data_IF_776050334415
#
_entry.id   IF_776050334415
#
_cell.length_a   1.000
_cell.length_b   1.000
_cell.length_c   1.000
_cell.angle_alpha   90.00
_cell.angle_beta   90.00
_cell.angle_gamma   90.00
#
_symmetry.space_group_name_H-M   'P 1'
#
loop_
_entity.id
_entity.type
_entity.pdbx_description
1 polymer ?
#
# COMPACT_ATOMS: atom_id res chain seq x y z
N UNK A 1 -5.27 19.71 -11.29
CA UNK A 1 -4.68 18.58 -12.36
C UNK A 1 -3.25 17.78 -11.89
N UNK A 2 -3.22 16.65 -11.27
CA UNK A 2 -1.32 16.84 -11.02
C UNK A 2 -0.88 16.71 -12.26
N UNK A 3 0.24 17.18 -12.33
CA UNK A 3 1.31 17.11 -13.41
C UNK A 3 1.53 15.73 -13.39
N UNK A 4 1.47 15.25 -14.77
CA UNK A 4 2.14 13.78 -14.82
C UNK A 4 3.58 13.85 -14.54
N UNK A 5 3.28 13.26 -13.19
CA UNK A 5 4.51 12.75 -13.18
C UNK A 5 5.19 11.75 -14.10
N UNK A 6 6.66 12.22 -14.30
CA UNK A 6 7.04 11.39 -15.28
C UNK A 6 7.88 10.38 -14.75
N UNK A 7 7.52 8.92 -15.63
CA UNK A 7 8.24 8.01 -14.98
C UNK A 7 9.73 8.02 -14.57
N UNK A 8 10.78 9.07 -15.44
CA UNK A 8 11.63 9.40 -14.44
C UNK A 8 11.71 9.58 -13.18
N UNK A 9 10.39 10.61 -12.82
CA UNK A 9 10.59 11.08 -11.66
C UNK A 9 10.00 10.12 -10.24
N UNK A 10 9.27 9.46 -10.89
CA UNK A 10 8.48 7.92 -10.26
C UNK A 10 9.94 7.01 -10.11
N UNK A 11 10.67 6.89 -10.63
CA UNK A 11 11.62 5.95 -10.95
C UNK A 11 13.13 6.35 -9.47
N UNK A 12 12.84 7.82 -9.83
CA UNK A 12 13.68 8.57 -8.88
C UNK A 12 13.81 8.03 -7.56
N UNK A 13 12.48 7.96 -7.20
CA UNK A 13 12.31 8.37 -5.57
C UNK A 13 12.21 6.85 -5.25
N UNK A 14 12.62 5.60 -6.23
CA UNK A 14 12.57 4.58 -5.67
C UNK A 14 14.54 4.47 -5.04
N UNK A 15 14.76 4.45 -4.02
CA UNK A 15 16.36 4.21 -3.41
C UNK A 15 16.60 2.78 -2.96
N UNK A 16 17.46 2.49 -3.67
CA UNK A 16 18.32 1.14 -3.47
C UNK A 16 19.70 1.22 -2.92
N UNK A 17 19.42 0.79 -1.53
CA UNK A 17 20.50 0.19 -0.64
C UNK A 17 21.07 -0.45 -0.58
N UNK A 18 20.88 -1.99 -1.27
CA UNK A 18 20.91 -3.25 -1.44
C UNK A 18 21.98 -3.13 -2.74
N UNK A 19 23.17 -4.45 -2.75
CA UNK A 19 23.74 -4.73 -3.83
C UNK A 19 23.51 -6.24 -4.51
N UNK A 20 23.48 -6.30 -5.67
CA UNK A 20 23.44 -7.40 -6.33
C UNK A 20 24.81 -8.01 -6.54
N UNK A 21 24.45 -9.29 -6.52
CA UNK A 21 26.15 -10.48 -7.37
C UNK A 21 26.04 -10.29 -8.74
N UNK A 22 25.03 -9.92 -9.31
CA UNK A 22 25.43 -9.82 -10.74
C UNK A 22 24.74 -8.23 -11.24
N UNK A 23 25.36 -8.04 -12.42
CA UNK A 23 25.55 -6.73 -12.91
C UNK A 23 24.21 -6.25 -13.10
N UNK A 24 23.16 -5.74 -12.78
CA UNK A 24 21.86 -5.43 -13.30
C UNK A 24 21.72 -3.93 -13.06
N UNK A 25 21.72 -2.99 -14.55
CA UNK A 25 21.82 -1.50 -14.25
C UNK A 25 20.67 -1.19 -12.81
N UNK A 26 20.66 -0.23 -12.11
CA UNK A 26 20.38 -0.32 -11.40
C UNK A 26 18.79 0.67 -11.67
N UNK A 27 18.72 1.38 -13.14
CA UNK A 27 17.79 1.74 -13.48
C UNK A 27 16.66 0.81 -13.87
N UNK A 28 17.05 0.06 -14.44
CA UNK A 28 16.42 -1.33 -14.83
C UNK A 28 15.91 -1.94 -13.71
N UNK A 29 16.22 -2.43 -12.90
CA UNK A 29 15.90 -2.73 -11.25
C UNK A 29 14.77 -1.86 -10.92
N UNK A 30 15.18 -0.27 -10.74
CA UNK A 30 14.05 0.17 -10.59
C UNK A 30 12.68 0.18 -11.59
N UNK A 31 13.33 0.23 -12.79
CA UNK A 31 11.58 -0.14 -13.48
C UNK A 31 11.07 -0.79 -13.52
N UNK A 32 11.63 -2.23 -12.95
CA UNK A 32 11.06 -3.59 -13.03
C UNK A 32 10.11 -3.50 -11.83
N UNK A 33 10.88 -3.37 -10.17
CA UNK A 33 9.67 -2.94 -9.28
C UNK A 33 8.28 -1.85 -9.72
N UNK A 34 8.76 -1.16 -10.17
CA UNK A 34 7.91 0.07 -10.76
C UNK A 34 6.68 -0.74 -11.63
N UNK A 35 7.12 -1.64 -12.46
CA UNK A 35 6.13 -2.10 -13.30
C UNK A 35 5.45 -3.01 -12.67
N UNK A 36 5.87 -3.86 -11.75
CA UNK A 36 5.64 -5.07 -11.22
C UNK A 36 4.13 -4.51 -10.11
N UNK A 37 4.57 -3.28 -9.47
CA UNK A 37 3.95 -2.47 -8.49
C UNK A 37 2.81 -1.75 -9.17
N UNK A 38 3.14 -1.13 -10.74
CA UNK A 38 1.73 -0.93 -11.51
C UNK A 38 0.41 -1.93 -11.89
N UNK A 39 1.15 -3.39 -11.99
CA UNK A 39 0.39 -4.13 -12.29
C UNK A 39 0.76 -5.50 -12.85
N UNK A 40 2.08 -5.58 -13.53
CA UNK A 40 2.08 -6.19 -14.11
C UNK A 40 2.75 -7.50 -13.46
N UNK A 41 2.86 -8.48 -13.98
CA UNK A 41 2.90 -9.95 -13.39
C UNK A 41 4.55 -10.00 -13.05
N UNK A 42 4.88 -11.06 -12.36
CA UNK A 42 6.35 -11.06 -12.55
C UNK A 42 7.00 -11.57 -13.94
N UNK A 43 5.75 -12.66 -14.49
CA UNK A 43 6.44 -13.24 -15.41
C UNK A 43 6.77 -11.91 -16.87
N UNK A 44 5.57 -11.46 -17.07
CA UNK A 44 5.82 -10.07 -17.71
C UNK A 44 6.56 -8.85 -17.46
N UNK A 45 7.21 -8.82 -16.68
CA UNK A 45 8.24 -7.89 -15.99
C UNK A 45 9.54 -8.14 -16.20
N UNK A 46 9.87 -10.16 -15.89
CA UNK A 46 10.95 -10.29 -17.20
C UNK A 46 10.89 -10.14 -17.73
N UNK A 47 9.72 -11.00 -19.08
CA UNK A 47 9.72 -10.48 -19.96
C UNK A 47 10.48 -9.17 -21.16
N UNK A 48 9.97 -8.08 -19.87
CA UNK A 48 10.36 -6.47 -20.48
C UNK A 48 11.48 -6.41 -20.35
N UNK A 49 12.33 -7.10 -19.30
CA UNK A 49 13.68 -7.06 -18.79
C UNK A 49 14.47 -7.21 -19.85
N UNK A 50 13.76 -8.48 -20.33
CA UNK A 50 14.87 -9.27 -21.70
C UNK A 50 14.51 -8.43 -22.46
N UNK A 51 13.94 -7.96 -23.15
CA UNK A 51 14.26 -6.91 -24.47
C UNK A 51 15.25 -6.12 -24.08
N UNK A 52 15.52 -5.99 -22.89
CA UNK A 52 16.85 -4.70 -22.42
C UNK A 52 18.22 -5.77 -22.25
N UNK A 53 17.94 -6.60 -22.76
CA UNK A 53 19.06 -7.46 -22.69
C UNK A 53 19.50 -8.07 -20.90
N UNK A 54 18.40 -8.10 -20.10
CA UNK A 54 19.05 -8.43 -18.91
C UNK A 54 18.21 -9.54 -18.62
N UNK A 55 18.49 -10.98 -18.77
CA UNK A 55 17.96 -12.08 -18.06
C UNK A 55 17.93 -12.65 -16.74
N UNK A 56 16.27 -12.60 -15.59
CA UNK A 56 16.31 -12.72 -14.67
C UNK A 56 15.11 -13.55 -14.34
N UNK A 57 15.68 -14.51 -13.33
CA UNK A 57 14.08 -15.10 -12.96
C UNK A 57 13.38 -14.31 -11.92
N UNK A 58 12.05 -14.98 -12.18
CA UNK A 58 11.12 -13.95 -11.38
C UNK A 58 10.79 -13.95 -9.75
N UNK A 59 11.51 -14.80 -9.08
CA UNK A 59 12.08 -14.63 -7.91
C UNK A 59 13.23 -13.37 -7.65
N UNK A 60 13.87 -13.27 -8.59
CA UNK A 60 14.92 -12.02 -8.20
C UNK A 60 14.57 -10.74 -8.46
N UNK A 61 13.22 -10.59 -9.35
CA UNK A 61 12.28 -9.43 -9.31
C UNK A 61 11.12 -9.34 -8.04
N UNK A 62 10.97 -10.39 -7.55
CA UNK A 62 10.35 -10.61 -6.30
C UNK A 62 11.15 -9.95 -4.85
N UNK A 63 12.48 -10.63 -5.34
CA UNK A 63 13.23 -9.96 -4.24
C UNK A 63 13.85 -8.61 -4.10
N UNK A 64 13.35 -8.27 -5.30
CA UNK A 64 13.93 -6.44 -5.11
C UNK A 64 12.62 -5.70 -4.45
N UNK A 65 11.49 -5.78 -4.73
CA UNK A 65 10.69 -5.45 -4.27
C UNK A 65 10.40 -5.29 -2.96
N UNK A 66 10.59 -6.30 -2.10
CA UNK A 66 10.90 -6.69 -0.55
C UNK A 66 12.50 -5.98 0.10
N UNK A 67 13.42 -6.29 -0.98
CA UNK A 67 14.57 -5.79 -0.70
C UNK A 67 14.99 -4.05 -0.21
N UNK A 68 13.92 -3.50 -1.55
CA UNK A 68 13.47 -2.22 -1.24
C UNK A 68 12.83 -1.11 -0.65
N UNK A 69 12.04 -2.31 0.44
CA UNK A 69 11.33 -1.59 1.73
C UNK A 69 10.61 -0.35 1.39
N UNK A 70 9.90 -0.02 0.36
CA UNK A 70 9.41 0.71 0.28
C UNK A 70 8.28 0.93 1.21
N UNK A 71 8.23 2.45 1.14
CA UNK A 71 7.16 3.02 2.24
C UNK A 71 6.57 4.27 1.77
N UNK A 72 4.88 4.76 2.45
CA UNK A 72 4.25 5.60 2.08
C UNK A 72 5.62 6.34 2.75
N UNK A 73 5.33 8.35 1.41
CA UNK A 73 5.97 9.41 2.61
C UNK A 73 5.03 9.71 3.32
N UNK A 74 5.70 9.58 4.87
CA UNK A 74 5.01 10.56 6.01
C UNK A 74 5.27 11.98 5.64
N UNK A 75 4.20 12.68 6.85
CA UNK A 75 3.95 14.15 7.14
C UNK A 75 2.87 14.73 6.22
N UNK A 76 2.36 13.90 5.85
CA UNK A 76 0.64 14.54 5.22
C UNK A 76 -0.31 15.21 5.99
N UNK A 77 -0.47 16.47 5.64
CA UNK A 77 -1.30 17.01 7.02
C UNK A 77 -2.79 17.16 6.12
N UNK A 78 -3.59 15.70 6.16
CA UNK A 78 -5.12 16.14 5.11
C UNK A 78 -6.15 16.89 5.88
N UNK A 79 -7.25 17.27 5.27
CA UNK A 79 -8.34 17.70 6.07
C UNK A 79 -9.09 16.64 6.17
N UNK A 80 -9.26 15.88 5.69
CA UNK A 80 -10.19 14.65 5.55
C UNK A 80 -9.52 13.33 5.72
N UNK A 81 -9.93 12.39 6.27
CA UNK A 81 -9.33 10.64 6.61
C UNK A 81 -10.41 9.73 6.15
N UNK A 82 -10.25 9.07 4.97
CA UNK A 82 -11.52 7.61 4.94
C UNK A 82 -10.40 6.24 5.60
N UNK A 83 -11.35 6.12 6.45
CA UNK A 83 -10.61 5.09 7.49
C UNK A 83 -11.36 3.38 7.19
N UNK A 84 -11.36 2.81 6.85
CA UNK A 84 -12.11 1.65 6.53
C UNK A 84 -11.62 -0.04 6.57
N UNK A 85 -11.55 -0.62 6.78
CA UNK A 85 -11.11 -2.15 6.88
C UNK A 85 -11.83 -3.19 5.96
N UNK A 86 -11.16 -4.36 5.48
CA UNK A 86 -11.47 -5.64 4.38
C UNK A 86 -10.22 -6.95 4.86
N UNK A 87 -11.77 -7.99 4.88
CA UNK A 87 -11.01 -8.83 5.09
C UNK A 87 -10.06 -9.40 3.45
N UNK A 88 -8.91 -10.06 3.56
CA UNK A 88 -8.35 -10.88 2.56
C UNK A 88 -7.79 -11.95 3.51
N UNK A 89 -7.54 -12.77 2.37
CA UNK A 89 -6.78 -14.27 2.67
C UNK A 89 -5.61 -14.48 2.34
N UNK A 90 -4.71 -15.27 3.23
CA UNK A 90 -3.42 -15.24 2.93
C UNK A 90 -3.44 -16.99 3.43
N UNK A 91 -2.99 -17.65 2.56
CA UNK A 91 -2.54 -19.60 2.58
C UNK A 91 -3.71 -19.69 3.27
N UNK A 92 -4.96 -19.57 3.29
CA UNK A 92 -6.65 -19.89 3.44
C UNK A 92 -7.08 -19.39 5.12
N UNK A 93 -5.77 -19.01 5.41
CA UNK A 93 -6.36 -17.86 7.12
C UNK A 93 -7.10 -16.43 6.35
N UNK A 94 -8.04 -16.07 7.04
CA UNK A 94 -8.30 -14.98 7.13
C UNK A 94 -7.27 -13.63 8.04
N UNK A 95 -7.46 -12.46 7.05
CA UNK A 95 -6.34 -11.74 7.63
C UNK A 95 -7.46 -9.99 7.57
N UNK A 96 -7.43 -9.00 8.37
CA UNK A 96 -8.02 -7.66 7.98
C UNK A 96 -6.84 -6.89 7.87
N UNK A 97 -7.52 -6.37 6.50
CA UNK A 97 -6.85 -5.21 6.12
C UNK A 97 -7.13 -3.83 6.39
N UNK A 98 -6.69 -2.81 7.28
CA UNK A 98 -7.05 -1.71 7.69
C UNK A 98 -6.39 -0.65 6.17
N UNK A 99 -6.93 0.33 5.59
CA UNK A 99 -6.59 1.44 5.02
C UNK A 99 -7.17 2.76 5.44
N UNK A 100 -6.00 3.97 5.43
CA UNK A 100 -6.38 5.40 6.15
C UNK A 100 -5.80 5.81 4.34
N UNK A 101 -6.71 6.74 4.05
CA UNK A 101 -6.36 7.60 2.63
C UNK A 101 -7.24 8.78 2.50
N UNK A 102 -6.38 9.52 2.24
CA UNK A 102 -6.87 10.94 2.07
C UNK A 102 -7.63 11.49 0.43
N UNK A 103 -9.18 11.40 0.68
CA UNK A 103 -10.37 11.42 -0.13
C UNK A 103 -9.85 12.48 -1.03
N UNK A 104 -9.05 13.84 -0.71
CA UNK A 104 -9.00 14.89 -1.62
C UNK A 104 -7.80 14.80 -2.42
N UNK A 105 -6.50 14.00 -2.28
CA UNK A 105 -5.49 13.88 -2.89
C UNK A 105 -5.55 12.14 -3.24
N UNK A 106 -6.44 11.39 -2.93
CA UNK A 106 -6.72 10.18 -2.84
C UNK A 106 -4.77 9.55 -2.67
N UNK A 107 -4.11 10.36 -2.01
CA UNK A 107 -3.02 9.37 -0.95
C UNK A 107 -3.21 8.12 -0.12
N UNK A 108 -2.57 7.21 -0.14
CA UNK A 108 -2.61 6.22 0.89
C UNK A 108 -1.70 6.72 1.89
N UNK A 109 -2.55 7.02 2.84
CA UNK A 109 -1.60 7.45 4.21
C UNK A 109 -0.98 6.33 4.92
N UNK A 110 -1.61 4.83 5.12
CA UNK A 110 -1.69 3.69 5.66
C UNK A 110 -1.99 3.17 5.76
N UNK A 111 -1.12 1.66 5.58
CA UNK A 111 -2.05 0.29 5.58
C UNK A 111 -1.24 -0.60 6.68
N UNK A 112 -2.30 -1.56 7.38
CA UNK A 112 -1.79 -2.45 8.34
C UNK A 112 -2.80 -4.03 7.83
N UNK A 113 -1.90 -4.58 7.90
CA UNK A 113 -2.51 -6.03 8.17
C UNK A 113 -2.57 -6.86 9.23
N UNK A 114 -3.79 -7.23 9.64
CA UNK A 114 -3.76 -7.71 11.21
C UNK A 114 -4.75 -8.80 11.37
N UNK A 115 -3.96 -9.66 12.34
CA UNK A 115 -4.58 -10.96 11.98
C UNK A 115 -5.96 -11.42 12.45
N UNK A 116 -6.33 -10.14 13.59
CA UNK A 116 -7.56 -9.76 13.78
C UNK A 116 -8.05 -8.62 14.29
N UNK A 117 -9.52 -8.43 14.14
CA UNK A 117 -10.26 -7.20 14.23
C UNK A 117 -11.00 -6.69 15.26
N UNK A 118 -9.81 -5.83 16.39
CA UNK A 118 -10.25 -5.64 17.98
C UNK A 118 -10.34 -4.06 18.23
N UNK A 119 -10.54 -3.88 19.37
CA UNK A 119 -10.19 -2.45 19.03
C UNK A 119 -8.91 -1.75 19.61
N UNK A 120 -8.35 -2.89 20.14
CA UNK A 120 -6.62 -2.71 20.32
C UNK A 120 -5.80 -2.51 19.35
N UNK A 121 -6.58 -3.27 18.15
CA UNK A 121 -5.18 -3.05 16.87
C UNK A 121 -6.47 -1.59 15.99
N UNK A 122 -7.22 -1.63 15.82
CA UNK A 122 -7.78 -0.62 15.44
C UNK A 122 -6.82 1.05 16.22
N UNK A 123 -7.16 1.33 17.49
CA UNK A 123 -6.20 2.01 18.18
C UNK A 123 -5.09 1.90 17.57
N UNK A 124 -4.19 0.53 17.63
CA UNK A 124 -3.00 0.70 17.28
C UNK A 124 -3.01 1.37 15.97
N UNK A 125 -3.40 0.76 14.97
CA UNK A 125 -3.65 1.69 13.70
C UNK A 125 -3.66 2.80 13.88
N UNK A 126 -5.07 3.79 14.72
CA UNK A 126 -4.87 4.90 14.58
C UNK A 126 -3.57 5.80 15.23
N UNK A 127 -2.92 5.00 15.98
CA UNK A 127 -1.95 6.00 17.04
C UNK A 127 -0.29 5.49 15.40
N UNK A 128 -0.38 4.79 15.03
CA UNK A 128 0.92 4.77 14.16
C UNK A 128 0.34 5.72 12.75
N UNK A 129 -1.23 5.68 12.77
CA UNK A 129 -0.88 6.81 11.62
C UNK A 129 -0.76 8.27 12.05
N UNK A 130 -1.14 8.60 13.08
CA UNK A 130 -0.63 9.89 14.16
C UNK A 130 0.74 10.25 13.96
N UNK A 131 1.29 8.92 14.15
CA UNK A 131 2.65 8.85 14.90
C UNK A 131 3.47 9.53 12.78
N UNK A 132 2.68 9.26 11.45
CA UNK A 132 3.57 9.09 10.90
C UNK A 132 2.95 10.36 10.17
N UNK A 133 1.52 10.79 10.31
CA UNK A 133 0.86 12.57 9.57
C UNK A 133 0.25 13.19 10.64
N UNK A 134 0.78 14.41 10.24
CA UNK A 134 -0.61 15.28 10.79
C UNK A 134 -1.67 15.22 10.27
N UNK A 135 -2.46 14.35 11.49
CA UNK A 135 -4.27 14.32 11.02
C UNK A 135 -4.94 14.53 12.55
N UNK A 136 -4.10 15.22 13.80
CA UNK A 136 -5.35 15.25 14.82
C UNK A 136 -6.47 16.32 14.77
N UNK A 137 -6.11 17.17 13.47
CA UNK A 137 -7.09 18.42 13.14
C UNK A 137 -7.82 17.91 12.05
N UNK A 138 -7.60 16.40 11.70
CA UNK A 138 -8.62 15.87 10.46
C UNK A 138 -9.80 14.96 10.55
N UNK A 139 -11.01 15.45 9.57
CA UNK A 139 -12.45 15.11 10.33
C UNK A 139 -11.91 13.20 9.42
N UNK A 140 -12.12 12.40 10.64
CA UNK A 140 -12.47 10.97 9.79
C UNK A 140 -13.74 10.41 9.69
N UNK A 141 -13.78 10.11 8.37
CA UNK A 141 -14.66 9.82 7.72
C UNK A 141 -14.21 7.78 7.99
N UNK A 142 -15.80 7.55 8.62
CA UNK A 142 -16.11 5.75 9.39
C UNK A 142 -17.13 5.41 8.55
N UNK A 143 -17.10 3.89 9.11
CA UNK A 143 -18.63 3.47 8.23
C UNK A 143 -19.38 2.95 9.49
N UNK A 144 -19.26 2.62 10.60
CA UNK A 144 -20.32 2.66 12.16
C UNK A 144 -19.48 1.47 12.73
N UNK A 145 -18.20 1.01 12.17
CA UNK A 145 -17.75 0.05 12.85
C UNK A 145 -17.55 0.62 14.53
N UNK A 146 -17.58 -0.88 15.54
CA UNK A 146 -17.56 0.09 16.79
C UNK A 146 -15.95 0.12 17.14
N UNK A 147 -15.24 -0.61 16.70
CA UNK A 147 -13.45 -0.33 16.82
C UNK A 147 -13.16 0.50 16.13
N UNK A 148 -13.53 1.12 15.30
CA UNK A 148 -13.28 2.67 14.68
C UNK A 148 -13.27 3.98 15.15
N UNK A 149 -14.75 3.85 15.26
CA UNK A 149 -15.84 4.86 16.60
C UNK A 149 -15.01 5.13 18.19
N UNK A 150 -14.57 3.47 18.68
CA UNK A 150 -14.00 3.75 19.75
C UNK A 150 -12.18 4.02 19.89
N UNK A 151 -12.09 3.49 18.59
CA UNK A 151 -10.27 4.38 18.40
C UNK A 151 -10.46 6.26 17.82
N UNK A 152 -11.15 6.55 17.11
CA UNK A 152 -11.45 7.95 17.28
C UNK A 152 -11.73 8.48 18.60
N UNK A 153 -12.90 7.95 19.52
CA UNK A 153 -13.00 8.74 20.81
C UNK A 153 -11.95 8.69 21.23
N UNK A 154 -10.73 7.47 21.64
CA UNK A 154 -10.36 7.31 22.83
C UNK A 154 -8.88 8.42 22.10
N UNK A 155 -8.59 8.87 21.02
CA UNK A 155 -7.65 9.38 20.61
C UNK A 155 -8.24 11.01 20.47
N UNK A 156 -9.52 11.43 20.78
CA UNK A 156 -10.34 12.26 20.73
C UNK A 156 -10.19 13.21 19.08
N UNK A 157 -10.18 12.24 18.61
CA UNK A 157 -10.03 12.91 16.51
C UNK A 157 -11.39 12.71 16.52
N UNK A 158 -11.68 14.22 15.64
CA UNK A 158 -12.93 14.23 15.08
C UNK A 158 -13.54 13.41 13.92
N UNK A 159 -14.63 12.74 13.96
CA UNK A 159 -14.95 11.64 13.01
C UNK A 159 -17.04 12.21 12.76
N UNK A 160 -16.92 11.37 11.58
CA UNK A 160 -18.31 11.28 11.02
C UNK A 160 -18.50 9.97 10.14
N UNK A 161 -20.04 9.47 10.39
CA UNK A 161 -20.30 8.44 9.67
C UNK A 161 -20.67 8.82 8.62
N UNK A 162 -20.44 8.24 7.59
CA UNK A 162 -20.26 8.10 5.50
C UNK A 162 -20.18 6.68 5.36
N UNK A 163 -21.45 6.41 4.72
CA UNK A 163 -22.15 5.19 4.15
C UNK A 163 -21.42 5.31 2.71
N UNK A 164 -21.14 6.30 1.87
CA UNK A 164 -20.68 6.47 0.42
C UNK A 164 -19.93 7.79 0.29
N UNK A 165 -19.54 8.83 -0.86
CA UNK A 165 -18.77 9.67 -1.22
C UNK A 165 -17.43 10.04 -0.60
N UNK A 166 -16.85 10.62 0.04
CA UNK A 166 -15.45 10.58 0.20
C UNK A 166 -14.45 8.94 0.80
N UNK A 167 -15.46 8.75 1.62
CA UNK A 167 -15.26 7.41 2.16
C UNK A 167 -14.75 6.31 0.91
N UNK A 168 -15.34 6.61 -0.07
CA UNK A 168 -15.31 5.45 -1.20
C UNK A 168 -13.95 5.28 -1.78
N UNK A 169 -13.37 6.42 -1.43
CA UNK A 169 -11.58 6.36 -1.38
C UNK A 169 -10.81 5.09 -1.04
N UNK A 170 -11.30 4.59 0.21
CA UNK A 170 -10.86 3.32 0.72
C UNK A 170 -11.50 2.15 -0.03
N UNK A 171 -12.85 1.88 -0.12
CA UNK A 171 -13.28 1.20 -0.71
C UNK A 171 -11.84 0.91 -2.36
N UNK A 172 -11.60 1.97 -3.15
CA UNK A 172 -10.63 2.06 -4.37
C UNK A 172 -10.13 1.00 -3.83
N UNK A 173 -9.33 1.87 -3.48
CA UNK A 173 -7.97 0.84 -2.11
C UNK A 173 -8.21 -0.69 -2.52
N UNK A 174 -9.22 -0.66 -1.84
CA UNK A 174 -9.65 -2.52 -1.22
C UNK A 174 -9.79 -3.16 -2.75
N UNK A 175 -10.62 -2.47 -3.55
CA UNK A 175 -10.79 -2.70 -4.99
C UNK A 175 -9.72 -3.30 -5.79
N UNK A 176 -8.75 -2.34 -5.70
CA UNK A 176 -7.36 -2.50 -6.54
C UNK A 176 -6.39 -3.46 -6.21
N UNK A 177 -6.50 -3.75 -4.34
CA UNK A 177 -5.66 -4.87 -3.78
C UNK A 177 -6.16 -6.24 -4.19
N UNK A 178 -7.69 -6.36 -3.97
CA UNK A 178 -8.29 -7.29 -4.42
C UNK A 178 -7.90 -7.74 -5.77
N UNK A 179 -8.05 -6.84 -6.87
CA UNK A 179 -7.67 -7.44 -7.96
C UNK A 179 -6.71 -7.63 -8.42
N UNK A 180 -5.55 -7.68 -7.79
CA UNK A 180 -4.23 -7.33 -7.77
C UNK A 180 -4.01 -9.37 -7.34
N UNK A 181 -4.60 -9.02 -6.03
CA UNK A 181 -4.23 -10.63 -5.21
C UNK A 181 -5.54 -11.57 -5.82
N UNK A 182 -6.48 -11.38 -6.73
CA UNK A 182 -6.75 -12.41 -6.84
C UNK A 182 -6.41 -12.48 -8.54
N UNK A 183 -6.00 -11.61 -9.69
CA UNK A 183 -5.23 -11.88 -10.64
C UNK A 183 -4.01 -12.63 -10.42
N UNK A 184 -3.36 -12.55 -9.82
CA UNK A 184 -2.00 -12.76 -9.12
C UNK A 184 -2.77 -13.89 -7.98
N UNK A 185 -3.35 -15.47 -8.32
CA UNK A 185 -3.74 -16.19 -7.61
C UNK A 185 -2.64 -17.01 -6.72
N UNK A 186 -0.99 -16.37 -6.83
CA UNK A 186 0.23 -16.82 -6.22
C UNK A 186 0.80 -15.66 -5.21
N UNK A 187 0.31 -14.20 -5.30
CA UNK A 187 0.85 -13.46 -4.69
C UNK A 187 0.73 -13.71 -3.12
N UNK A 188 -0.10 -14.57 -2.63
CA UNK A 188 -0.17 -14.37 -1.18
C UNK A 188 -1.04 -16.05 -0.60
N UNK A 189 -0.96 -17.07 -2.00
CA UNK A 189 -0.84 -18.25 -1.73
C UNK A 189 0.37 -19.24 -1.51
N UNK A 190 0.40 -18.63 -0.14
CA UNK A 190 2.18 -19.09 1.00
C UNK A 190 2.58 -18.08 1.10
N UNK A 191 2.38 -17.07 1.29
CA UNK A 191 3.10 -15.82 1.38
C UNK A 191 2.61 -15.93 3.16
N UNK A 192 3.57 -15.44 3.58
CA UNK A 192 3.62 -15.12 5.57
C UNK A 192 2.89 -13.37 5.50
N UNK A 193 2.37 -13.57 6.56
CA UNK A 193 1.63 -11.82 7.14
C UNK A 193 2.80 -10.90 7.23
N UNK A 194 3.93 -11.25 7.55
CA UNK A 194 4.98 -10.11 7.07
C UNK A 194 5.43 -9.74 5.70
N UNK A 195 5.52 -10.96 5.20
CA UNK A 195 6.09 -10.51 3.50
C UNK A 195 4.90 -10.03 2.59
N UNK A 196 3.27 -10.43 2.78
CA UNK A 196 2.25 -9.91 2.69
C UNK A 196 2.02 -8.37 3.04
N UNK A 197 2.46 -7.86 4.17
CA UNK A 197 2.54 -6.54 4.80
C UNK A 197 3.48 -5.47 4.13
N UNK A 198 4.85 -6.29 4.08
CA UNK A 198 5.71 -5.32 3.28
C UNK A 198 5.59 -5.20 1.72
N UNK A 199 4.84 -6.08 1.47
CA UNK A 199 4.65 -5.72 -0.35
C UNK A 199 3.27 -4.87 -0.30
N UNK A 200 2.16 -5.05 0.69
CA UNK A 200 1.05 -3.73 0.77
C UNK A 200 1.72 -2.02 1.00
N UNK A 201 2.78 -1.91 1.60
CA UNK A 201 3.53 -0.98 1.72
C UNK A 201 4.02 -0.57 0.24
N UNK A 202 5.20 -1.46 -0.30
CA UNK A 202 5.68 -1.11 -1.39
C UNK A 202 4.64 -0.57 -2.29
N UNK A 203 3.24 -1.32 -2.51
CA UNK A 203 2.03 -1.11 -3.14
C UNK A 203 1.37 0.44 -2.99
N UNK A 204 0.96 0.68 -1.33
CA UNK A 204 0.78 2.29 -1.42
C UNK A 204 1.67 3.25 -1.45
N UNK A 205 3.11 2.95 -1.51
CA UNK A 205 4.26 4.05 -2.21
C UNK A 205 3.74 4.45 -3.58
N UNK A 206 3.62 3.21 -4.15
CA UNK A 206 3.77 3.38 -6.00
C UNK A 206 1.76 3.82 -6.02
N UNK A 207 1.31 3.43 -5.29
CA UNK A 207 -0.22 3.63 -5.64
C UNK A 207 0.03 5.32 -5.42
N UNK A 208 0.72 6.63 -4.56
CA UNK A 208 0.76 7.63 -3.78
C UNK A 208 1.39 8.10 -5.09
N UNK A 209 2.14 7.36 -6.35
CA UNK A 209 2.86 7.98 -7.20
C UNK A 209 2.53 7.66 -8.42
N UNK A 210 1.42 7.33 -9.05
CA UNK A 210 0.78 6.77 -10.41
C UNK A 210 -0.42 6.89 -10.29
N UNK A 211 -0.99 7.62 -9.35
CA UNK A 211 -2.72 7.55 -8.99
C UNK A 211 -2.80 8.97 -8.71
#
# INVERSE_FOLDING_TARGET
>A
MPENARLTDSLDQIELEFVEREATPRLLMKLSIQLHLAGLSLSNTVSILELFGVDRARSTVHNWVHKAELQPQDGRSPDQVAVDETVIRLDGEQYWLYAAVDPDSNDLLHTALEPTRTNAIANGFFRTLREKHDVDDAVFLIDGALQLKDACTRHGLDFRYEKHGNRNSAERVFREVKRRTSSFSNCFSHARAETADEWLQSLAFAWNQLI
#
